data_IF_521645439302
#
_entry.id   IF_521645439302
#
_cell.length_a   1.000
_cell.length_b   1.000
_cell.length_c   1.000
_cell.angle_alpha   90.00
_cell.angle_beta   90.00
_cell.angle_gamma   90.00
#
_symmetry.space_group_name_H-M   'P 1'
#
loop_
_entity.id
_entity.type
_entity.pdbx_description
1 polymer ?
#
# COMPACT_ATOMS: atom_id res chain seq x y z
N UNK A 1 7.47 -21.97 -6.96
CA UNK A 1 8.20 -22.82 -5.95
C UNK A 1 8.40 -21.80 -5.09
N UNK A 2 8.16 -22.42 -3.42
CA UNK A 2 8.53 -21.69 -2.40
C UNK A 2 10.19 -21.07 -2.09
N UNK A 3 10.87 -19.77 -1.95
CA UNK A 3 11.64 -19.88 -1.87
C UNK A 3 12.63 -20.67 -0.45
N UNK A 4 13.92 -21.24 -0.63
CA UNK A 4 14.34 -21.65 0.57
C UNK A 4 14.17 -21.18 1.65
N UNK A 5 14.25 -21.53 2.70
CA UNK A 5 13.93 -20.67 4.31
C UNK A 5 12.53 -20.08 4.43
N UNK A 6 11.87 -20.02 3.85
CA UNK A 6 10.61 -19.49 4.14
C UNK A 6 10.34 -18.86 5.59
N UNK A 7 10.37 -20.58 6.50
CA UNK A 7 9.56 -20.21 8.18
C UNK A 7 10.84 -19.21 9.03
N UNK A 8 11.78 -18.85 8.32
CA UNK A 8 12.59 -17.77 9.05
C UNK A 8 11.83 -16.09 8.25
N UNK A 9 11.27 -16.20 7.63
CA UNK A 9 10.95 -15.21 7.04
C UNK A 9 9.36 -14.10 7.18
N UNK A 10 9.06 -12.86 7.11
CA UNK A 10 8.09 -12.40 7.84
C UNK A 10 7.00 -12.87 6.92
N UNK A 11 7.42 -13.76 5.31
CA UNK A 11 6.32 -14.22 4.60
C UNK A 11 6.07 -15.46 5.04
N UNK A 12 7.14 -16.17 5.95
CA UNK A 12 6.49 -17.52 6.73
C UNK A 12 5.72 -17.38 7.62
N UNK A 13 5.89 -16.29 8.34
CA UNK A 13 5.04 -16.17 9.73
C UNK A 13 3.77 -15.84 9.00
N UNK A 14 3.24 -14.94 8.25
CA UNK A 14 2.44 -14.01 7.90
C UNK A 14 1.27 -15.54 7.20
N UNK A 15 1.90 -16.09 6.33
CA UNK A 15 1.56 -17.50 5.78
C UNK A 15 0.97 -18.18 6.79
N UNK A 16 2.08 -18.80 7.62
CA UNK A 16 1.14 -19.97 8.56
C UNK A 16 0.38 -18.63 9.87
N UNK A 17 -0.02 -17.75 10.03
CA UNK A 17 -1.00 -17.11 11.12
C UNK A 17 -2.05 -17.18 10.06
N UNK A 18 -2.33 -16.98 8.68
CA UNK A 18 -3.21 -16.65 7.94
C UNK A 18 -4.06 -18.56 7.54
N UNK A 19 -2.80 -19.29 7.46
CA UNK A 19 -3.11 -20.92 7.46
C UNK A 19 -3.70 -21.57 8.73
N UNK A 20 -3.33 -20.69 9.82
CA UNK A 20 -4.03 -20.86 11.32
C UNK A 20 -5.04 -20.86 11.48
N UNK A 21 -5.88 -19.47 10.66
CA UNK A 21 -6.93 -18.90 11.36
C UNK A 21 -7.70 -18.40 10.17
N UNK A 22 -8.38 -19.71 9.55
CA UNK A 22 -8.72 -19.46 7.95
C UNK A 22 -10.67 -19.20 8.18
N UNK A 23 -11.14 -18.55 9.08
CA UNK A 23 -12.30 -17.85 9.19
C UNK A 23 -11.70 -16.44 9.00
N UNK A 24 -10.89 -16.16 9.17
CA UNK A 24 -10.25 -14.48 9.39
C UNK A 24 -9.52 -14.07 7.96
N UNK A 25 -8.91 -15.31 7.49
CA UNK A 25 -7.68 -15.33 6.76
C UNK A 25 -7.67 -15.88 5.09
N UNK A 26 -7.99 -15.18 4.13
CA UNK A 26 -7.74 -16.01 3.28
C UNK A 26 -6.06 -15.82 2.55
N UNK A 27 -6.03 -17.19 2.33
CA UNK A 27 -4.21 -17.61 1.57
C UNK A 27 -4.80 -17.66 0.02
N UNK A 28 -4.77 -16.73 -1.05
CA UNK A 28 -4.56 -16.74 -2.24
C UNK A 28 -2.56 -17.93 -2.62
N UNK A 29 -3.01 -18.87 -2.61
CA UNK A 29 -2.16 -20.09 -3.10
C UNK A 29 -1.91 -19.99 -4.96
N UNK A 30 -1.00 -19.12 -5.35
CA UNK A 30 -0.05 -19.02 -6.46
C UNK A 30 -0.05 -19.75 -6.76
N UNK A 31 -0.38 -20.70 -7.62
CA UNK A 31 -0.05 -21.67 -8.39
C UNK A 31 0.08 -21.08 -10.16
N UNK A 32 0.85 -21.93 -10.53
CA UNK A 32 1.25 -21.30 -12.40
C UNK A 32 0.92 -19.80 -12.68
N UNK A 33 -0.19 -19.37 -13.60
CA UNK A 33 0.10 -18.21 -13.86
C UNK A 33 -1.05 -17.47 -12.93
N UNK A 34 -2.12 -18.14 -11.91
CA UNK A 34 -3.01 -17.46 -11.31
C UNK A 34 -3.01 -16.07 -10.68
N UNK A 35 -1.63 -15.76 -10.32
CA UNK A 35 -1.47 -14.33 -9.33
C UNK A 35 -0.28 -13.68 -10.49
N UNK A 36 -0.75 -14.28 -11.89
CA UNK A 36 -0.30 -13.16 -13.09
C UNK A 36 -1.65 -12.88 -13.56
N UNK A 37 -2.50 -13.04 -13.08
CA UNK A 37 -3.81 -12.70 -14.10
C UNK A 37 -4.50 -11.77 -12.81
N UNK A 38 -5.05 -10.18 -13.73
CA UNK A 38 -5.50 -8.80 -12.65
C UNK A 38 -6.48 -9.00 -12.06
N UNK A 39 -7.38 -10.26 -12.98
CA UNK A 39 -8.61 -10.73 -12.18
C UNK A 39 -8.95 -11.09 -11.29
N UNK A 40 -8.17 -12.37 -11.25
CA UNK A 40 -8.17 -13.02 -9.88
C UNK A 40 -7.33 -12.10 -8.54
N UNK A 41 -6.35 -11.55 -8.76
CA UNK A 41 -5.82 -11.22 -8.13
C UNK A 41 -6.79 -9.94 -7.13
N UNK A 42 -6.70 -8.89 -8.08
CA UNK A 42 -7.97 -7.32 -7.29
C UNK A 42 -9.44 -8.22 -7.40
N UNK A 43 -9.98 -9.60 -7.46
CA UNK A 43 -10.97 -9.95 -6.97
C UNK A 43 -10.74 -10.34 -5.29
N UNK A 44 -9.44 -10.47 -5.02
CA UNK A 44 -8.79 -10.69 -3.76
C UNK A 44 -9.06 -9.24 -2.59
N UNK A 45 -8.31 -8.45 -3.58
CA UNK A 45 -8.59 -7.04 -2.98
C UNK A 45 -9.58 -6.00 -2.71
N UNK A 46 -10.61 -6.46 -3.73
CA UNK A 46 -11.87 -6.16 -3.62
C UNK A 46 -12.63 -6.42 -2.61
N UNK A 47 -12.19 -7.81 -1.97
CA UNK A 47 -13.43 -8.54 -1.31
C UNK A 47 -12.67 -8.91 0.31
N UNK A 48 -11.76 -7.97 0.07
CA UNK A 48 -10.57 -8.21 1.92
C UNK A 48 -10.84 -6.83 2.36
N UNK A 49 -10.85 -6.92 3.75
CA UNK A 49 -10.62 -5.55 4.14
C UNK A 49 -9.59 -5.41 4.58
N UNK A 50 -8.26 -5.73 4.72
CA UNK A 50 -7.00 -5.83 5.01
C UNK A 50 -6.19 -6.52 4.01
N UNK A 51 -5.06 -6.29 3.37
CA UNK A 51 -3.76 -6.78 2.51
C UNK A 51 -2.37 -6.74 2.80
N UNK A 52 -1.82 -7.88 3.48
CA UNK A 52 -0.51 -8.05 3.51
C UNK A 52 0.08 -7.57 2.83
N UNK A 53 1.04 -6.38 2.80
CA UNK A 53 2.11 -6.12 1.95
C UNK A 53 3.60 -6.66 2.66
N UNK A 54 4.29 -7.23 2.71
CA UNK A 54 5.33 -7.81 3.50
C UNK A 54 6.59 -7.47 2.38
N UNK A 55 7.50 -6.77 2.80
CA UNK A 55 9.02 -6.39 1.73
C UNK A 55 9.19 -7.81 0.97
N UNK A 56 9.74 -7.44 -0.10
CA UNK A 56 10.66 -8.46 -0.87
C UNK A 56 12.19 -8.00 -1.24
N UNK A 57 12.24 -8.04 -2.15
CA UNK A 57 13.61 -7.51 -2.97
C UNK A 57 13.93 -6.22 -2.96
N UNK A 58 13.08 -5.48 -2.84
CA UNK A 58 12.48 -4.36 -2.86
C UNK A 58 11.74 -3.74 -1.76
N UNK A 59 12.02 -2.31 -1.26
CA UNK A 59 10.93 -2.00 0.07
C UNK A 59 9.83 -1.95 -0.42
N UNK A 60 9.29 -1.33 -1.89
CA UNK A 60 7.92 -1.56 -2.43
C UNK A 60 7.45 -2.43 -3.45
N UNK A 61 6.34 -2.62 -3.09
CA UNK A 61 5.75 -3.87 -4.36
C UNK A 61 4.48 -3.10 -4.96
N UNK A 62 4.55 -3.80 -6.47
CA UNK A 62 3.57 -3.22 -7.05
C UNK A 62 2.13 -3.63 -6.14
N UNK A 63 2.11 -4.66 -5.43
CA UNK A 63 0.93 -4.79 -4.64
C UNK A 63 0.36 -4.09 -3.60
N UNK A 64 1.28 -3.38 -2.99
CA UNK A 64 0.61 -2.15 -2.04
C UNK A 64 -0.18 -1.14 -3.12
N UNK A 65 -0.27 -0.45 -4.22
CA UNK A 65 -0.50 0.03 -5.10
C UNK A 65 -1.95 -0.80 -5.79
N UNK A 66 -1.82 -2.04 -6.00
CA UNK A 66 -3.16 -2.85 -6.20
C UNK A 66 -4.13 -2.92 -5.27
N UNK A 67 -3.48 -3.19 -4.12
CA UNK A 67 -4.51 -3.22 -2.87
C UNK A 67 -5.19 -1.71 -2.53
N UNK A 68 -4.80 -0.57 -2.98
CA UNK A 68 -4.99 0.76 -2.92
C UNK A 68 -6.23 1.10 -3.66
N UNK A 69 -5.40 0.42 -5.26
CA UNK A 69 -7.02 0.83 -6.03
C UNK A 69 -7.77 -0.50 -5.67
N UNK A 70 -8.21 -1.43 -5.00
CA UNK A 70 -9.02 -2.13 -4.93
C UNK A 70 -9.85 -2.12 -3.38
N UNK A 71 -9.35 -1.11 -2.88
CA UNK A 71 -9.82 -0.53 -1.90
C UNK A 71 -9.55 -1.37 -0.35
N UNK A 72 -8.35 -2.34 -0.17
CA UNK A 72 -8.07 -3.28 0.89
C UNK A 72 -6.69 -2.44 1.35
N UNK A 73 -7.09 -2.26 2.80
CA UNK A 73 -6.21 -1.20 3.46
C UNK A 73 -4.82 -2.57 3.83
N UNK A 74 -3.84 -1.42 3.22
CA UNK A 74 -2.37 -2.53 3.02
C UNK A 74 -1.85 -2.34 4.56
N UNK A 75 -1.61 -3.56 5.24
CA UNK A 75 -0.77 -3.99 6.13
C UNK A 75 0.80 -4.07 6.01
N UNK A 76 1.22 -2.98 6.00
CA UNK A 76 2.63 -2.91 6.07
C UNK A 76 3.57 -3.15 6.86
N UNK A 77 4.86 -3.67 6.81
CA UNK A 77 5.92 -4.47 7.84
C UNK A 77 7.16 -3.60 7.56
N UNK A 78 7.24 -2.62 6.91
CA UNK A 78 8.30 -2.21 6.83
C UNK A 78 7.51 -0.40 6.60
N UNK A 79 8.23 0.49 6.96
CA UNK A 79 8.01 1.91 6.81
C UNK A 79 8.38 2.98 5.48
N UNK A 80 9.77 1.92 4.49
CA UNK A 80 10.31 2.26 3.22
C UNK A 80 8.68 2.03 2.51
N UNK A 81 7.91 1.01 2.74
CA UNK A 81 7.29 0.21 1.56
C UNK A 81 6.34 1.04 1.03
N UNK A 82 5.99 2.06 1.78
CA UNK A 82 5.30 3.86 1.07
C UNK A 82 5.59 4.76 1.70
N UNK A 83 5.39 4.90 3.48
CA UNK A 83 5.71 6.40 3.44
C UNK A 83 6.75 7.25 3.13
N UNK A 84 7.86 6.92 2.65
CA UNK A 84 9.49 7.68 2.20
C UNK A 84 8.87 7.65 0.87
N UNK A 85 8.64 7.15 0.00
CA UNK A 85 8.65 7.02 -1.12
C UNK A 85 8.10 7.47 -2.24
N UNK A 86 6.81 7.70 -1.93
CA UNK A 86 5.65 8.22 -2.61
C UNK A 86 5.12 9.75 -2.32
N UNK A 87 5.77 10.69 -1.35
CA UNK A 87 5.01 11.89 -0.85
C UNK A 87 4.10 12.72 -1.80
N UNK A 88 4.05 12.63 -3.45
CA UNK A 88 3.24 12.92 -4.31
C UNK A 88 2.11 12.70 -4.24
N UNK A 89 1.86 10.81 -3.91
CA UNK A 89 0.55 10.28 -4.00
C UNK A 89 -0.04 9.15 -3.09
N UNK A 90 0.48 9.30 -1.94
CA UNK A 90 0.15 9.04 -0.73
C UNK A 90 0.31 10.05 0.18
N UNK A 91 -0.82 10.00 0.94
CA UNK A 91 -1.08 11.17 2.53
C UNK A 91 0.01 10.85 3.53
N UNK A 92 0.40 12.16 3.96
CA UNK A 92 1.52 12.07 5.41
C UNK A 92 0.87 11.36 6.22
N UNK A 93 -0.63 11.61 6.65
CA UNK A 93 -1.13 10.37 7.41
C UNK A 93 -1.21 9.12 6.88
N UNK A 94 -0.54 8.17 7.60
CA UNK A 94 -0.04 6.97 7.13
C UNK A 94 -1.40 6.04 7.91
N UNK A 95 -1.80 6.81 9.26
CA UNK A 95 -2.87 5.86 9.63
C UNK A 95 -3.95 5.90 9.38
N UNK A 96 -4.42 6.99 8.54
CA UNK A 96 -5.84 7.26 7.48
C UNK A 96 -5.66 6.48 6.60
N UNK A 97 -4.98 5.26 6.45
CA UNK A 97 -5.22 4.82 4.94
C UNK A 97 -4.77 2.97 4.78
N UNK A 98 -3.37 2.80 6.28
CA UNK A 98 -2.71 1.75 6.52
C UNK A 98 -2.70 1.30 7.52
N UNK A 99 -2.14 0.11 8.02
CA UNK A 99 -2.08 -0.11 9.11
C UNK A 99 -0.46 -0.62 9.36
N UNK A 100 0.40 -0.18 10.61
CA UNK A 100 2.00 -0.66 10.45
C UNK A 100 1.82 -1.40 11.29
N UNK A 101 2.87 -2.44 11.20
CA UNK A 101 3.05 -3.28 12.29
C UNK A 101 4.66 -4.05 12.01
N UNK A 102 5.56 -3.97 12.64
CA UNK A 102 7.32 -4.06 12.43
C UNK A 102 7.51 -5.30 11.99
N UNK A 103 7.95 -5.91 10.80
CA UNK A 103 8.52 -7.03 10.51
C UNK A 103 9.35 -7.92 11.88
N UNK A 104 10.27 -7.12 12.49
CA UNK A 104 10.55 -7.96 13.82
C UNK A 104 9.88 -7.95 14.67
N UNK A 105 8.52 -7.80 14.78
CA UNK A 105 7.54 -8.27 16.12
C UNK A 105 6.89 -8.95 15.25
N UNK A 106 6.58 -9.28 14.53
CA UNK A 106 5.59 -10.64 13.81
C UNK A 106 6.61 -11.78 13.96
N UNK A 107 8.03 -11.70 13.41
CA UNK A 107 9.02 -12.42 13.11
C UNK A 107 9.39 -13.06 14.92
N UNK A 108 9.52 -12.15 15.92
CA UNK A 108 9.81 -12.97 16.97
C UNK A 108 8.50 -12.92 17.63
N UNK A 109 7.75 -13.48 17.20
CA UNK A 109 6.53 -13.64 17.92
C UNK A 109 5.22 -12.62 18.46
N UNK A 110 5.91 -11.27 18.77
CA UNK A 110 5.51 -10.43 19.68
C UNK A 110 4.50 -9.71 19.22
N UNK A 111 4.26 -9.95 18.04
CA UNK A 111 2.99 -9.26 17.41
C UNK A 111 2.06 -10.33 16.70
N UNK A 112 0.88 -11.01 16.97
CA UNK A 112 0.14 -11.67 16.25
C UNK A 112 -0.85 -11.23 15.09
N UNK A 113 -0.37 -10.71 14.11
CA UNK A 113 -1.28 -9.59 12.83
C UNK A 113 -2.69 -10.07 12.74
N UNK A 114 -3.15 -11.29 13.01
CA UNK A 114 -4.49 -11.44 12.75
C UNK A 114 -5.38 -10.55 14.07
N UNK A 115 -4.70 -11.12 15.33
CA UNK A 115 -5.43 -10.66 16.35
C UNK A 115 -5.33 -9.19 16.79
N UNK A 116 -4.31 -8.12 16.32
CA UNK A 116 -3.77 -6.88 16.02
C UNK A 116 -4.99 -6.66 15.31
N UNK A 117 -5.30 -6.71 13.92
CA UNK A 117 -6.30 -6.09 13.10
C UNK A 117 -8.20 -6.96 13.53
N UNK A 118 -7.64 -7.59 14.11
CA UNK A 118 -9.72 -7.73 14.68
C UNK A 118 -9.75 -6.75 15.41
N UNK A 119 -8.84 -6.01 16.63
CA UNK A 119 -8.92 -4.82 17.05
C UNK A 119 -9.57 -3.79 16.88
N UNK A 120 -8.94 -3.21 15.21
CA UNK A 120 -9.79 -2.62 14.72
C UNK A 120 -11.50 -2.51 14.13
N UNK A 121 -12.17 -1.20 14.85
CA UNK A 121 -13.26 -1.22 14.58
C UNK A 121 -13.65 -1.51 12.92
N UNK A 122 -14.93 -1.80 12.80
CA UNK A 122 -15.58 -1.63 11.77
C UNK A 122 -15.92 -0.38 11.02
N UNK A 123 -16.21 0.53 11.85
CA UNK A 123 -16.24 2.02 11.62
C UNK A 123 -14.59 2.80 11.13
N UNK A 124 -13.62 1.97 11.98
CA UNK A 124 -12.21 2.53 11.46
C UNK A 124 -11.76 1.89 10.19
N UNK A 125 -11.85 0.84 10.12
CA UNK A 125 -12.25 -0.05 8.59
C UNK A 125 -12.52 0.77 7.58
N UNK A 126 -13.75 0.95 7.86
CA UNK A 126 -14.63 1.87 6.54
C UNK A 126 -14.42 3.19 6.15
N UNK A 127 -13.86 3.90 7.67
CA UNK A 127 -12.92 5.30 7.37
C UNK A 127 -11.48 5.49 6.24
N UNK A 128 -11.05 3.89 6.92
CA UNK A 128 -10.33 3.91 6.36
C UNK A 128 -10.00 3.84 4.65
N UNK A 129 -10.90 2.74 4.41
CA UNK A 129 -11.15 2.67 3.00
C UNK A 129 -12.32 3.25 2.51
N UNK A 130 -13.01 4.59 2.92
CA UNK A 130 -13.23 5.87 2.20
C UNK A 130 -12.28 6.54 1.78
N UNK A 131 -11.27 6.93 2.86
CA UNK A 131 -10.12 7.88 2.44
C UNK A 131 -9.37 7.07 1.15
N UNK A 132 -8.71 5.43 1.45
CA UNK A 132 -8.19 5.10 -0.07
C UNK A 132 -9.08 5.45 -1.19
N UNK A 133 -10.76 5.01 -1.10
CA UNK A 133 -11.59 5.50 -2.44
C UNK A 133 -11.84 7.17 -3.08
N UNK A 134 -11.60 7.74 -2.08
CA UNK A 134 -12.39 9.19 -2.51
C UNK A 134 -10.84 9.92 -2.46
N UNK A 135 -9.79 9.77 -2.05
CA UNK A 135 -8.96 10.76 -1.78
C UNK A 135 -7.20 10.21 -2.22
N UNK A 136 -7.09 8.74 -2.44
CA UNK A 136 -6.14 8.47 -2.39
C UNK A 136 -5.83 7.30 -4.01
N UNK A 137 -6.99 6.81 -4.27
CA UNK A 137 -6.92 5.92 -5.86
C UNK A 137 -6.82 6.57 -6.78
N UNK A 138 -7.70 8.05 -6.74
CA UNK A 138 -7.88 8.79 -7.89
C UNK A 138 -6.79 9.12 -8.41
N UNK A 139 -5.56 9.60 -7.42
CA UNK A 139 -3.69 10.40 -7.59
C UNK A 139 -3.47 9.00 -7.93
N UNK A 140 -3.71 7.43 -8.04
CA UNK A 140 -2.82 6.62 -8.00
C UNK A 140 -3.10 5.90 -9.37
N UNK A 141 -4.26 6.29 -10.54
CA UNK A 141 -4.58 6.17 -11.76
C UNK A 141 -4.81 7.37 -12.79
N UNK A 142 -4.40 6.92 -14.07
CA UNK A 142 -4.45 7.53 -15.11
C UNK A 142 -6.01 7.44 -15.26
N UNK A 143 -6.27 9.03 -16.04
CA UNK A 143 -7.81 9.41 -16.33
C UNK A 143 -7.85 9.06 -18.16
N UNK A 144 -8.59 9.06 -18.47
CA UNK A 144 -8.89 8.33 -19.87
C UNK A 144 -9.32 9.79 -20.09
N UNK A 145 -8.33 10.18 -21.18
CA UNK A 145 -8.15 11.12 -22.13
C UNK A 145 -9.94 11.46 -22.51
N UNK A 146 -10.47 12.54 -22.55
CA UNK A 146 -12.30 13.02 -22.59
C UNK A 146 -13.14 12.27 -22.00
N UNK A 147 -12.59 11.58 -20.56
CA UNK A 147 -13.63 11.11 -19.80
C UNK A 147 -14.77 12.25 -19.00
N UNK A 148 -15.91 12.35 -18.68
CA UNK A 148 -16.34 13.07 -18.08
C UNK A 148 -16.67 12.82 -16.56
N UNK A 149 -15.97 13.03 -16.09
CA UNK A 149 -15.71 12.42 -14.55
C UNK A 149 -15.51 14.03 -13.71
N UNK A 150 -15.73 13.48 -12.34
CA UNK A 150 -15.43 14.86 -11.15
C UNK A 150 -14.30 15.04 -11.44
N UNK A 151 -14.23 16.77 -10.46
CA UNK A 151 -12.62 17.25 -11.27
C UNK A 151 -12.00 16.65 -9.96
N UNK A 152 -11.48 14.94 -10.28
CA UNK A 152 -10.12 14.73 -9.41
C UNK A 152 -8.82 14.70 -10.00
N UNK A 153 -7.78 15.15 -9.28
CA UNK A 153 -6.69 15.00 -9.70
C UNK A 153 -6.25 13.82 -10.29
N UNK A 154 -5.29 13.07 -11.41
CA UNK A 154 -5.12 11.93 -11.39
C UNK A 154 -3.48 11.83 -11.56
N UNK A 155 -3.02 10.59 -11.70
CA UNK A 155 -1.16 10.26 -11.40
C UNK A 155 -0.89 10.83 -12.08
N UNK A 156 -1.07 11.35 -13.13
CA UNK A 156 -0.34 12.39 -14.49
C UNK A 156 -0.29 13.82 -13.45
N UNK A 157 -1.86 14.88 -13.60
CA UNK A 157 -1.67 15.89 -13.01
C UNK A 157 -0.98 15.80 -11.92
N UNK A 158 -0.87 15.06 -10.67
CA UNK A 158 -0.25 15.25 -9.60
C UNK A 158 1.39 15.36 -9.49
N UNK A 159 1.67 14.66 -10.94
CA UNK A 159 3.67 14.01 -11.11
C UNK A 159 3.91 15.17 -11.80
N UNK A 160 3.14 15.85 -12.65
CA UNK A 160 3.47 17.34 -13.61
C UNK A 160 3.06 18.58 -12.53
N UNK A 161 2.45 18.67 -11.37
CA UNK A 161 2.28 20.07 -10.70
C UNK A 161 3.48 19.71 -9.83
N UNK A 162 3.54 18.64 -8.94
CA UNK A 162 4.46 18.34 -8.16
C UNK A 162 6.27 18.84 -8.74
N UNK A 163 6.43 18.60 -10.17
CA UNK A 163 7.36 18.41 -11.05
C UNK A 163 7.69 19.84 -11.25
N UNK A 164 6.31 20.58 -11.29
CA UNK A 164 6.65 22.37 -11.76
C UNK A 164 6.97 22.62 -10.38
N UNK A 165 6.11 22.11 -9.62
CA UNK A 165 6.66 23.36 -7.98
C UNK A 165 8.08 22.86 -7.88
N UNK A 166 7.81 21.76 -7.76
CA UNK A 166 9.86 21.29 -7.12
C UNK A 166 10.72 22.35 -8.06
N UNK A 167 10.36 22.72 -9.64
CA UNK A 167 11.67 23.48 -10.34
C UNK A 167 11.31 24.88 -9.75
N UNK A 168 10.16 25.29 -9.26
CA UNK A 168 9.88 26.85 -8.46
C UNK A 168 10.32 27.03 -7.72
N UNK A 169 10.15 26.33 -7.15
CA UNK A 169 11.06 26.16 -5.26
C UNK A 169 12.93 26.77 -5.53
N UNK A 170 13.40 25.48 -6.37
CA UNK A 170 14.39 25.55 -7.03
C UNK A 170 14.86 26.76 -7.84
N UNK A 171 14.20 27.02 -8.30
CA UNK A 171 14.27 28.59 -8.77
C UNK A 171 14.33 29.83 -7.85
N UNK A 172 13.65 29.94 -6.89
CA UNK A 172 13.62 30.65 -5.84
C UNK A 172 14.69 30.45 -4.78
N UNK A 173 15.10 29.40 -4.28
CA UNK A 173 16.53 29.21 -3.40
C UNK A 173 17.02 29.79 -4.12
N UNK A 174 17.26 29.35 -5.59
CA UNK A 174 18.35 30.30 -6.00
C UNK A 174 18.77 31.66 -6.02
N UNK A 175 17.27 32.46 -6.76
CA UNK A 175 17.10 34.06 -6.41
C UNK A 175 17.43 34.32 -4.94
N UNK A 176 17.44 33.46 -4.14
CA UNK A 176 17.51 34.10 -2.87
C UNK A 176 19.23 33.87 -2.22
N UNK A 177 19.94 33.25 -2.77
CA UNK A 177 21.19 33.41 -2.65
C UNK A 177 21.93 31.80 -2.02
N UNK A 178 21.14 31.04 -1.88
CA UNK A 178 20.97 29.90 -0.91
C UNK A 178 22.16 28.45 -1.19
N UNK A 179 22.72 28.82 -2.15
CA UNK A 179 23.70 27.73 -2.88
C UNK A 179 25.32 28.46 -2.63
N UNK A 180 25.87 27.85 -1.81
CA UNK A 180 27.39 27.63 -1.34
C UNK A 180 27.58 26.08 -2.47
N UNK A 181 28.54 26.20 -3.50
CA UNK A 181 28.76 25.12 -4.23
C UNK A 181 29.71 23.69 -3.14
#
# INVERSE_FOLDING_TARGET
MPRPNMTKSIRGHLIQQCLDSPQDCFFLRCHKKLCFRPDSTMNVFLHSHFCMQPPGDSPTRRSVFDSLIGGCIPVLFDPYSAYYQYPWHLPEDSKSFSVYIPSQDVMSGRANVIQILKTISAEERASMRARIIHDILPGLVYSKPGAKHPSFRDAFDISIEGLLQRVANFRAEKAAGGFKQ
#
